data_IF_847700952629
#
_entry.id   IF_847700952629
#
_cell.length_a   1.000
_cell.length_b   1.000
_cell.length_c   1.000
_cell.angle_alpha   90.00
_cell.angle_beta   90.00
_cell.angle_gamma   90.00
#
_symmetry.space_group_name_H-M   'P 1'
#
loop_
_entity.id
_entity.type
_entity.pdbx_description
1 polymer ?
#
# COMPACT_ATOMS: atom_id res chain seq x y z
N UNK A 1 9.96 -5.65 -16.58
CA UNK A 1 8.61 -5.28 -16.23
C UNK A 1 9.14 -3.84 -16.09
N UNK A 2 7.65 -3.14 -15.79
CA UNK A 2 7.40 -1.77 -16.19
C UNK A 2 7.01 -1.14 -15.03
N UNK A 3 7.64 -0.20 -14.32
CA UNK A 3 7.27 0.65 -13.31
C UNK A 3 6.33 1.81 -13.71
N UNK A 4 5.32 2.03 -12.69
CA UNK A 4 4.93 3.33 -13.13
C UNK A 4 4.83 3.97 -11.87
N UNK A 5 5.28 5.37 -12.06
CA UNK A 5 5.08 6.62 -11.15
C UNK A 5 4.27 7.72 -11.49
N UNK A 6 3.22 7.58 -10.70
CA UNK A 6 2.23 7.96 -11.07
C UNK A 6 1.77 9.22 -9.52
N UNK A 7 2.00 10.58 -9.82
CA UNK A 7 1.61 11.54 -8.90
C UNK A 7 0.00 11.65 -9.05
N UNK A 8 -0.66 11.33 -7.81
CA UNK A 8 -1.86 11.51 -7.21
C UNK A 8 -2.39 13.25 -7.12
N UNK A 9 -1.49 13.55 -5.91
CA UNK A 9 -1.50 14.54 -5.76
C UNK A 9 0.23 15.28 -5.71
N UNK A 10 0.11 16.88 -5.55
CA UNK A 10 1.32 17.31 -5.69
C UNK A 10 2.32 16.86 -4.26
N UNK A 11 2.39 15.93 -3.53
CA UNK A 11 2.62 15.49 -2.60
C UNK A 11 3.07 14.09 -2.45
N UNK A 12 1.52 13.35 -3.10
CA UNK A 12 1.96 11.88 -2.91
C UNK A 12 1.68 11.09 -3.96
N UNK A 13 2.57 10.29 -4.59
CA UNK A 13 2.92 9.63 -5.97
C UNK A 13 2.53 7.93 -5.85
N UNK A 14 1.89 7.29 -6.38
CA UNK A 14 1.51 5.72 -6.45
C UNK A 14 2.96 5.01 -6.89
N UNK A 15 3.46 4.30 -6.76
CA UNK A 15 4.20 2.88 -6.93
C UNK A 15 3.25 2.01 -7.72
N UNK A 16 3.34 1.28 -9.07
CA UNK A 16 2.86 0.20 -9.42
C UNK A 16 3.49 -0.21 -10.34
N UNK A 17 3.71 -1.67 -10.35
CA UNK A 17 4.85 -2.59 -11.19
C UNK A 17 3.93 -3.42 -11.94
N UNK A 18 4.04 -3.16 -13.29
CA UNK A 18 3.08 -4.08 -14.39
C UNK A 18 3.97 -5.03 -14.50
N UNK A 19 3.51 -6.51 -14.39
CA UNK A 19 4.30 -7.77 -15.18
C UNK A 19 3.79 -8.10 -16.80
N UNK A 20 5.06 -7.75 -17.14
CA UNK A 20 4.79 -7.49 -18.80
C UNK A 20 5.45 -9.26 -18.92
N UNK A 21 3.38 -9.69 -19.94
CA UNK A 21 3.84 -11.09 -20.41
C UNK A 21 4.84 -10.61 -21.37
N UNK A 22 5.60 -12.64 -21.53
CA UNK A 22 5.67 -12.64 -22.32
C UNK A 22 5.33 -12.48 -24.01
N UNK A 23 5.97 -11.89 -24.80
CA UNK A 23 5.09 -11.65 -25.77
C UNK A 23 5.90 -12.91 -26.23
N UNK A 24 3.97 -13.35 -27.08
CA UNK A 24 3.79 -14.59 -27.45
C UNK A 24 4.74 -14.96 -28.95
N UNK A 25 6.09 -14.39 -29.13
CA UNK A 25 6.57 -14.17 -30.24
C UNK A 25 7.72 -14.61 -30.69
N UNK A 26 8.12 -15.52 -29.59
CA UNK A 26 9.03 -17.09 -29.82
C UNK A 26 9.08 -18.15 -29.07
N UNK A 27 9.11 -19.42 -29.66
CA UNK A 27 8.14 -20.59 -29.48
C UNK A 27 8.97 -20.88 -28.33
N UNK A 28 9.45 -20.94 -27.23
CA UNK A 28 9.49 -21.21 -25.94
C UNK A 28 8.38 -21.14 -24.82
N UNK A 29 7.64 -22.23 -25.05
CA UNK A 29 6.39 -22.49 -24.25
C UNK A 29 7.24 -23.14 -22.70
N UNK A 30 7.73 -22.30 -22.28
CA UNK A 30 8.18 -22.67 -20.80
C UNK A 30 7.71 -21.44 -19.80
N UNK A 31 6.72 -21.47 -19.67
CA UNK A 31 5.73 -20.26 -18.21
C UNK A 31 6.32 -21.01 -17.10
N UNK A 32 7.11 -20.10 -16.72
CA UNK A 32 7.80 -20.54 -14.96
C UNK A 32 6.43 -21.15 -13.93
N UNK A 33 6.99 -22.45 -13.86
CA UNK A 33 5.88 -23.67 -12.65
C UNK A 33 5.53 -22.35 -11.24
N UNK A 34 4.25 -22.30 -11.02
CA UNK A 34 3.34 -21.32 -10.09
C UNK A 34 4.27 -21.89 -9.01
N UNK A 35 4.81 -20.74 -7.88
CA UNK A 35 5.48 -21.86 -6.99
C UNK A 35 3.79 -22.04 -5.98
N UNK A 36 3.80 -22.65 -5.05
CA UNK A 36 2.85 -23.63 -3.91
C UNK A 36 2.35 -22.40 -3.61
N UNK A 37 3.03 -20.90 -3.40
CA UNK A 37 2.34 -20.05 -2.87
C UNK A 37 1.51 -19.06 -4.06
N UNK A 38 2.12 -19.11 -4.95
CA UNK A 38 1.17 -18.86 -5.78
C UNK A 38 0.01 -19.50 -6.34
N UNK A 39 -0.32 -20.93 -6.32
CA UNK A 39 -1.42 -21.75 -6.61
C UNK A 39 -2.20 -21.43 -5.23
N UNK A 40 -1.45 -21.39 -4.01
CA UNK A 40 -2.70 -21.12 -3.11
C UNK A 40 -3.07 -19.71 -2.94
N UNK A 41 -2.48 -18.73 -3.18
CA UNK A 41 -2.77 -17.53 -3.84
C UNK A 41 -3.81 -17.02 -5.42
N UNK A 42 -3.60 -18.05 -5.87
CA UNK A 42 -4.62 -18.35 -7.06
C UNK A 42 -5.90 -18.77 -6.65
N UNK A 43 -6.16 -20.07 -6.22
CA UNK A 43 -7.43 -20.62 -5.38
C UNK A 43 -7.55 -19.61 -4.39
N UNK A 44 -7.29 -19.07 -3.90
CA UNK A 44 -7.61 -18.07 -2.77
C UNK A 44 -8.47 -16.73 -3.41
N UNK A 45 -8.48 -16.10 -4.58
CA UNK A 45 -8.48 -15.30 -5.26
C UNK A 45 -9.75 -15.58 -5.92
N UNK A 46 -9.68 -16.76 -6.27
CA UNK A 46 -11.11 -17.82 -6.96
C UNK A 46 -12.13 -17.61 -6.14
N UNK A 47 -11.77 -18.23 -4.91
CA UNK A 47 -13.02 -18.65 -3.69
C UNK A 47 -13.26 -17.19 -3.73
N UNK A 48 -12.44 -16.30 -3.38
CA UNK A 48 -12.93 -15.00 -3.14
C UNK A 48 -13.83 -14.03 -3.80
N UNK A 49 -13.96 -14.25 -5.12
CA UNK A 49 -14.42 -13.94 -6.71
C UNK A 49 -15.73 -14.81 -6.32
N UNK A 50 -15.68 -16.09 -5.63
CA UNK A 50 -16.90 -17.09 -5.45
C UNK A 50 -18.03 -16.26 -4.80
N UNK A 51 -17.31 -16.32 -4.01
CA UNK A 51 -17.98 -15.91 -2.39
C UNK A 51 -18.32 -14.23 -2.92
N UNK A 52 -17.79 -13.18 -3.52
CA UNK A 52 -18.77 -12.38 -3.84
C UNK A 52 -19.36 -12.35 -4.85
N UNK A 53 -19.82 -12.77 -6.02
CA UNK A 53 -20.90 -13.13 -6.53
C UNK A 53 -22.28 -13.93 -5.69
N UNK A 54 -21.84 -14.70 -4.53
CA UNK A 54 -23.12 -14.91 -3.69
C UNK A 54 -24.07 -14.00 -3.24
N UNK A 55 -25.60 -13.95 -3.32
CA UNK A 55 -26.45 -12.40 -3.08
C UNK A 55 -26.49 -12.61 -1.44
N UNK A 56 -26.45 -13.47 -0.70
CA UNK A 56 -26.33 -13.30 0.96
C UNK A 56 -25.72 -14.43 1.73
N UNK A 57 -25.86 -14.28 3.39
CA UNK A 57 -24.82 -15.43 3.53
C UNK A 57 -23.43 -14.90 4.03
N UNK A 58 -23.22 -16.13 5.47
CA UNK A 58 -21.95 -15.56 6.13
C UNK A 58 -20.58 -15.65 5.44
N UNK A 59 -20.34 -16.64 3.86
CA UNK A 59 -19.63 -15.81 3.02
C UNK A 59 -19.39 -14.80 2.34
N UNK A 60 -20.51 -13.77 2.32
CA UNK A 60 -21.05 -12.64 1.40
C UNK A 60 -20.63 -11.34 2.49
N UNK A 61 -21.27 -11.69 3.95
CA UNK A 61 -20.59 -10.65 5.22
C UNK A 61 -18.46 -11.21 5.12
N UNK A 62 -18.38 -12.00 5.31
CA UNK A 62 -16.98 -12.05 5.55
C UNK A 62 -16.28 -11.27 3.97
N UNK A 63 -16.60 -11.38 2.72
CA UNK A 63 -16.20 -10.74 1.66
C UNK A 63 -16.82 -9.52 1.88
N UNK A 64 -17.52 -8.73 2.28
CA UNK A 64 -18.12 -7.43 2.12
C UNK A 64 -17.51 -6.58 3.68
N UNK A 65 -17.00 -7.53 5.11
CA UNK A 65 -15.86 -6.89 6.15
C UNK A 65 -14.62 -7.29 5.48
N UNK A 66 -13.80 -8.09 4.96
CA UNK A 66 -12.58 -7.78 4.67
C UNK A 66 -12.31 -6.87 3.52
N UNK A 67 -13.72 -6.81 2.81
CA UNK A 67 -13.01 -5.47 1.15
C UNK A 67 -12.86 -4.52 2.20
N UNK A 68 -13.89 -3.69 3.54
CA UNK A 68 -13.66 -2.67 4.39
C UNK A 68 -12.53 -2.81 5.14
N UNK A 69 -11.94 -3.71 5.09
CA UNK A 69 -10.67 -3.93 5.96
C UNK A 69 -9.74 -3.67 4.91
N UNK A 70 -9.66 -4.08 3.93
CA UNK A 70 -8.54 -4.09 2.78
C UNK A 70 -8.64 -2.53 2.09
N UNK A 71 -9.46 -2.01 2.21
CA UNK A 71 -9.66 -0.57 1.82
C UNK A 71 -8.67 0.56 3.48
N UNK A 72 -8.39 0.10 4.33
CA UNK A 72 -7.80 0.83 5.07
C UNK A 72 -6.38 0.65 5.02
N UNK A 73 -5.92 -0.70 3.63
CA UNK A 73 -4.38 -0.64 3.88
C UNK A 73 -3.91 0.55 2.99
N UNK A 74 -2.84 1.18 3.32
CA UNK A 74 -2.42 2.62 2.32
C UNK A 74 -1.87 1.94 1.31
N UNK A 75 -1.97 2.70 0.21
CA UNK A 75 -2.13 2.54 -1.57
C UNK A 75 -0.73 2.09 -1.38
N UNK A 76 0.55 2.74 -1.10
CA UNK A 76 1.81 2.74 -0.94
C UNK A 76 2.44 0.73 -0.86
N UNK A 77 1.74 0.33 0.10
CA UNK A 77 1.54 -1.19 0.66
C UNK A 77 1.15 -2.18 -0.45
N UNK A 78 -0.04 -1.67 -1.23
CA UNK A 78 -0.55 -2.44 -2.21
C UNK A 78 0.47 -2.20 -3.50
N UNK A 79 1.11 -1.12 -4.17
CA UNK A 79 2.16 -0.34 -4.89
C UNK A 79 3.15 -1.49 -4.81
N UNK A 80 3.91 -1.56 -3.09
CA UNK A 80 4.71 -2.41 -3.30
C UNK A 80 4.81 -3.78 -3.52
N UNK A 81 3.62 -4.43 -3.11
CA UNK A 81 3.44 -5.62 -3.40
C UNK A 81 2.68 -6.10 -4.53
N UNK A 82 2.85 -4.99 -5.75
CA UNK A 82 2.54 -5.53 -6.74
C UNK A 82 3.97 -5.74 -7.71
N UNK A 83 5.25 -5.32 -7.05
CA UNK A 83 6.30 -5.53 -7.39
C UNK A 83 7.12 -6.92 -7.25
N UNK A 84 7.43 -8.08 -7.86
CA UNK A 84 7.23 -9.22 -7.60
C UNK A 84 8.64 -9.28 -7.22
N UNK A 85 8.66 -10.63 -6.77
CA UNK A 85 9.78 -10.67 -4.63
C UNK A 85 11.31 -10.80 -5.95
N UNK A 86 12.38 -9.85 -5.47
CA UNK A 86 13.89 -10.38 -5.93
C UNK A 86 13.79 -11.74 -5.91
N UNK A 87 14.56 -12.71 -7.03
CA UNK A 87 14.91 -14.38 -6.94
C UNK A 87 16.25 -13.99 -7.40
N UNK A 88 17.01 -15.24 -7.09
CA UNK A 88 18.37 -15.31 -7.89
C UNK A 88 18.28 -15.39 -9.25
N UNK A 89 16.62 -16.12 -9.77
CA UNK A 89 16.83 -16.51 -11.47
C UNK A 89 16.43 -15.41 -11.70
N UNK A 90 15.38 -13.86 -10.98
CA UNK A 90 15.39 -12.58 -11.88
C UNK A 90 16.61 -11.81 -11.64
N UNK A 91 17.68 -11.72 -10.50
CA UNK A 91 17.66 -10.70 -10.42
C UNK A 91 19.71 -11.27 -11.26
N UNK A 92 19.56 -12.46 -11.70
CA UNK A 92 20.07 -12.75 -13.32
C UNK A 92 19.73 -12.28 -14.52
N UNK A 93 17.98 -12.84 -14.47
CA UNK A 93 17.61 -12.24 -15.93
C UNK A 93 17.66 -10.92 -16.04
N UNK A 94 17.19 -9.55 -15.13
CA UNK A 94 17.30 -8.44 -14.89
C UNK A 94 18.87 -7.80 -15.09
N UNK A 95 19.49 -8.97 -14.34
CA UNK A 95 21.44 -8.58 -14.39
C UNK A 95 21.83 -8.39 -16.21
N UNK A 96 21.33 -9.41 -16.49
CA UNK A 96 21.75 -9.59 -18.07
C UNK A 96 20.76 -8.87 -19.11
N UNK A 97 19.77 -8.82 -18.80
CA UNK A 97 18.96 -7.54 -19.77
C UNK A 97 19.27 -6.27 -19.59
N UNK A 98 20.33 -5.97 -18.37
CA UNK A 98 20.45 -4.73 -18.33
C UNK A 98 19.45 -3.49 -18.32
N UNK A 99 19.85 -2.54 -18.93
CA UNK A 99 19.54 -1.47 -18.96
C UNK A 99 17.70 -1.58 -19.71
N UNK A 100 17.49 -2.62 -20.47
CA UNK A 100 16.65 -3.07 -20.93
C UNK A 100 15.52 -4.12 -20.12
N UNK A 101 15.75 -4.31 -18.93
CA UNK A 101 15.18 -5.31 -18.25
C UNK A 101 14.22 -4.61 -17.43
N UNK A 102 14.08 -3.54 -17.00
CA UNK A 102 12.68 -2.42 -16.27
C UNK A 102 13.07 -1.03 -16.49
N UNK A 103 11.80 -0.47 -17.44
CA UNK A 103 11.45 0.75 -17.35
C UNK A 103 10.58 1.30 -16.15
N UNK A 104 10.80 2.65 -16.02
CA UNK A 104 10.51 3.43 -14.72
C UNK A 104 9.51 4.56 -15.85
N UNK A 105 8.62 4.42 -15.70
CA UNK A 105 7.27 5.04 -16.60
C UNK A 105 6.70 6.24 -15.88
N UNK A 106 6.79 7.59 -16.39
CA UNK A 106 6.79 8.65 -15.03
C UNK A 106 6.21 9.77 -16.21
N UNK A 107 4.79 10.84 -16.26
CA UNK A 107 4.79 12.29 -17.07
C UNK A 107 6.06 12.79 -16.75
N UNK A 108 6.69 12.99 -17.88
CA UNK A 108 7.70 14.03 -18.05
C UNK A 108 7.74 15.27 -17.29
N UNK A 109 6.60 15.81 -17.52
CA UNK A 109 6.41 17.27 -16.76
C UNK A 109 6.45 17.38 -15.23
N UNK A 110 6.37 16.14 -14.52
CA UNK A 110 5.67 16.51 -13.05
C UNK A 110 7.40 15.64 -12.47
N UNK A 111 8.15 15.10 -13.11
CA UNK A 111 9.47 14.42 -12.65
C UNK A 111 10.93 14.98 -13.59
N UNK A 112 12.06 15.34 -13.21
CA UNK A 112 13.40 14.89 -13.56
C UNK A 112 13.52 13.36 -13.66
N UNK A 113 14.52 12.79 -14.15
CA UNK A 113 14.49 11.53 -14.30
C UNK A 113 15.34 11.22 -12.93
N UNK A 114 16.40 11.66 -12.55
CA UNK A 114 16.80 11.69 -11.56
C UNK A 114 15.79 11.59 -10.34
N UNK A 115 15.16 12.64 -9.96
CA UNK A 115 13.94 13.07 -8.88
C UNK A 115 13.14 11.33 -9.35
N UNK A 116 12.78 10.82 -10.44
CA UNK A 116 11.90 10.09 -10.41
C UNK A 116 12.46 9.07 -9.48
N UNK A 117 13.72 8.61 -9.86
CA UNK A 117 14.87 7.75 -9.56
C UNK A 117 14.54 7.90 -8.16
N UNK A 118 15.06 8.67 -7.11
CA UNK A 118 15.10 9.07 -5.82
C UNK A 118 13.59 8.57 -5.35
N UNK A 119 12.48 9.19 -5.91
CA UNK A 119 11.28 9.64 -5.23
C UNK A 119 11.41 7.87 -4.80
N UNK A 120 11.06 6.97 -6.64
CA UNK A 120 10.82 5.79 -6.68
C UNK A 120 11.78 4.81 -5.09
N UNK A 121 13.12 5.06 -5.07
CA UNK A 121 13.65 4.62 -4.10
C UNK A 121 13.08 4.80 -2.90
N UNK A 122 12.82 6.22 -2.37
CA UNK A 122 12.23 7.16 -1.12
C UNK A 122 11.13 5.73 -0.99
N UNK A 123 10.17 5.83 -1.78
CA UNK A 123 8.82 4.85 -1.36
C UNK A 123 9.05 3.59 -1.09
N UNK A 124 9.93 3.21 -2.26
CA UNK A 124 10.58 1.91 -1.51
C UNK A 124 11.10 1.44 -0.51
N UNK A 125 11.84 2.23 0.31
CA UNK A 125 12.20 2.18 1.42
C UNK A 125 12.15 3.09 2.79
N UNK A 126 11.31 4.12 2.58
CA UNK A 126 10.59 4.86 3.90
C UNK A 126 9.97 4.13 4.64
N UNK A 127 8.68 3.27 4.40
CA UNK A 127 7.95 2.43 5.19
C UNK A 127 8.78 0.51 4.91
N UNK A 128 9.97 0.39 4.43
CA UNK A 128 10.60 -0.73 4.72
C UNK A 128 10.41 -1.53 6.53
N UNK A 129 11.14 -0.72 7.68
CA UNK A 129 10.95 -0.47 8.88
C UNK A 129 9.81 -1.22 9.39
N UNK A 130 8.73 -0.47 9.26
CA UNK A 130 7.10 -0.66 9.69
C UNK A 130 6.52 -1.99 8.97
N UNK A 131 6.53 -2.28 8.07
CA UNK A 131 6.29 -3.45 7.27
C UNK A 131 7.31 -4.91 8.43
N UNK A 132 8.64 -4.57 8.22
CA UNK A 132 9.11 -5.69 9.04
C UNK A 132 8.57 -5.78 10.34
N UNK A 133 8.55 -5.14 11.26
CA UNK A 133 8.05 -4.77 12.89
C UNK A 133 6.47 -4.92 12.72
N UNK A 134 5.70 -4.56 11.46
CA UNK A 134 4.53 -5.44 11.81
C UNK A 134 3.85 -6.92 11.24
N UNK A 135 5.03 -7.38 10.45
CA UNK A 135 4.99 -8.74 10.15
C UNK A 135 5.30 -9.69 11.22
N UNK A 136 6.39 -8.92 11.79
CA UNK A 136 7.22 -9.95 12.97
C UNK A 136 5.58 -9.86 14.52
N UNK A 137 5.22 -8.88 14.58
CA UNK A 137 4.12 -8.80 14.79
C UNK A 137 3.01 -9.70 14.89
N UNK A 138 2.26 -10.07 12.97
CA UNK A 138 1.45 -10.74 13.14
C UNK A 138 2.05 -11.98 13.59
N UNK A 139 3.22 -12.78 13.39
CA UNK A 139 3.72 -13.81 13.13
C UNK A 139 3.70 -14.24 14.68
N UNK A 140 3.89 -13.21 15.57
CA UNK A 140 3.85 -13.63 17.48
C UNK A 140 2.49 -13.73 17.51
N UNK A 141 1.54 -12.86 16.61
CA UNK A 141 0.07 -12.76 17.30
C UNK A 141 -0.90 -14.46 16.71
N UNK A 142 -0.08 -14.98 15.78
CA UNK A 142 -1.18 -15.82 15.18
C UNK A 142 -0.91 -16.97 15.97
N UNK A 143 0.00 -17.56 16.72
CA UNK A 143 -0.13 -18.59 17.91
C UNK A 143 -1.43 -18.20 19.16
N UNK A 144 -1.70 -16.96 19.45
CA UNK A 144 -2.33 -16.43 20.08
C UNK A 144 -4.04 -16.59 19.70
N UNK A 145 -4.41 -16.77 18.23
CA UNK A 145 -5.43 -16.71 17.55
C UNK A 145 -5.54 -18.14 17.11
N UNK A 146 -4.50 -19.03 17.09
CA UNK A 146 -4.69 -20.21 16.46
C UNK A 146 -5.80 -20.58 17.38
N UNK A 147 -6.08 -21.14 19.05
CA UNK A 147 -6.79 -21.83 19.40
C UNK A 147 -8.33 -21.76 19.13
N UNK A 148 -9.04 -20.40 18.25
CA UNK A 148 -9.95 -19.56 18.05
C UNK A 148 -10.49 -20.66 16.55
N UNK A 149 -9.16 -20.94 15.87
CA UNK A 149 -9.27 -21.86 14.64
C UNK A 149 -9.70 -23.50 15.14
N UNK A 150 -9.33 -24.32 16.07
CA UNK A 150 -8.98 -25.42 16.81
C UNK A 150 -10.32 -25.30 17.35
N UNK A 151 -10.90 -24.70 18.49
CA UNK A 151 -12.32 -24.61 19.32
C UNK A 151 -13.53 -24.54 18.02
N UNK A 152 -13.79 -26.22 17.51
CA UNK A 152 -15.17 -25.64 17.26
C UNK A 152 -16.38 -25.41 17.81
N UNK A 153 -16.97 -24.05 18.00
CA UNK A 153 -18.13 -24.13 19.05
C UNK A 153 -19.00 -24.84 18.84
N UNK A 154 -18.55 -26.26 19.08
CA UNK A 154 -19.41 -27.35 18.97
C UNK A 154 -20.52 -27.10 20.66
N UNK A 155 -20.33 -26.89 21.31
CA UNK A 155 -20.92 -26.26 22.47
C UNK A 155 -21.93 -25.22 22.92
N UNK A 156 -22.06 -24.63 21.20
CA UNK A 156 -23.53 -23.69 21.23
C UNK A 156 -24.50 -24.20 20.68
N UNK A 157 -24.95 -24.79 21.33
CA UNK A 157 -26.25 -25.93 21.91
C UNK A 157 -27.24 -24.97 22.09
N UNK A 158 -27.67 -23.54 21.54
CA UNK A 158 -28.58 -22.77 22.12
C UNK A 158 -28.92 -21.45 21.59
N UNK A 159 -29.46 -21.93 20.20
CA UNK A 159 -30.08 -20.73 19.39
C UNK A 159 -29.07 -20.10 18.40
N UNK A 160 -28.38 -20.60 17.97
CA UNK A 160 -28.90 -20.39 16.33
C UNK A 160 -28.07 -20.94 15.22
N UNK A 161 -28.92 -21.27 13.70
CA UNK A 161 -28.95 -21.80 12.93
C UNK A 161 -27.75 -21.51 12.03
N UNK A 162 -26.68 -22.19 11.54
CA UNK A 162 -26.11 -21.84 10.68
C UNK A 162 -24.89 -21.16 11.07
N UNK A 163 -23.88 -21.17 12.06
CA UNK A 163 -22.82 -20.20 12.29
C UNK A 163 -21.31 -21.13 12.63
N UNK A 164 -20.81 -21.82 11.09
CA UNK A 164 -19.29 -21.68 11.46
C UNK A 164 -18.84 -20.64 10.96
N UNK A 165 -18.58 -19.52 11.14
CA UNK A 165 -17.55 -18.41 11.02
C UNK A 165 -15.90 -19.32 10.84
N UNK A 166 -15.78 -19.05 10.10
CA UNK A 166 -14.14 -19.78 10.19
C UNK A 166 -13.01 -18.58 10.92
N UNK A 167 -12.48 -19.24 11.88
CA UNK A 167 -11.43 -18.04 12.62
C UNK A 167 -11.23 -17.18 11.70
N UNK A 168 -11.39 -15.59 11.19
CA UNK A 168 -11.61 -14.59 10.57
C UNK A 168 -10.05 -13.80 11.35
N UNK A 169 -10.07 -13.64 12.93
CA UNK A 169 -9.01 -13.53 13.36
C UNK A 169 -7.56 -14.26 12.82
N UNK A 170 -7.25 -15.00 13.07
CA UNK A 170 -5.72 -15.98 12.55
C UNK A 170 -5.76 -15.73 10.79
N UNK A 171 -7.14 -15.74 10.14
CA UNK A 171 -6.95 -15.72 8.39
C UNK A 171 -6.32 -14.31 7.79
N UNK A 172 -6.53 -13.38 8.81
CA UNK A 172 -6.64 -11.54 8.78
C UNK A 172 -4.91 -11.88 8.98
N UNK A 173 -4.40 -12.28 10.24
CA UNK A 173 -2.95 -12.07 10.31
C UNK A 173 -2.59 -12.92 9.71
N UNK A 174 -2.83 -13.86 9.15
CA UNK A 174 -1.76 -14.81 7.80
C UNK A 174 -2.19 -14.14 6.85
N UNK A 175 -3.17 -13.17 6.23
CA UNK A 175 -3.19 -12.70 5.10
C UNK A 175 -2.37 -11.07 5.32
N UNK A 176 -2.09 -10.55 6.39
CA UNK A 176 -1.55 -9.86 6.82
C UNK A 176 -0.16 -9.50 7.27
N UNK A 177 0.44 -10.67 7.41
CA UNK A 177 1.91 -11.18 7.44
C UNK A 177 2.25 -11.55 5.97
N UNK A 178 1.31 -12.21 5.15
CA UNK A 178 1.95 -12.59 4.11
C UNK A 178 2.19 -11.02 3.14
N UNK A 179 1.05 -9.92 3.65
CA UNK A 179 0.99 -8.23 2.74
C UNK A 179 2.64 -8.10 3.23
N UNK A 180 2.50 -7.90 4.08
CA UNK A 180 3.75 -7.26 4.47
C UNK A 180 4.99 -7.43 4.19
N UNK A 181 5.02 -9.43 3.90
CA UNK A 181 6.19 -10.10 3.20
C UNK A 181 6.30 -9.45 2.60
N UNK A 182 5.03 -9.46 1.72
CA UNK A 182 5.25 -8.80 -0.12
C UNK A 182 5.84 -7.52 -0.68
N UNK A 183 5.11 -6.87 0.42
CA UNK A 183 5.50 -5.85 0.30
C UNK A 183 7.17 -5.10 0.86
N UNK A 184 7.56 -5.85 1.90
CA UNK A 184 9.07 -5.61 2.06
C UNK A 184 9.85 -6.57 0.96
N UNK A 185 9.39 -7.39 0.53
CA UNK A 185 10.64 -8.08 -0.94
C UNK A 185 10.21 -7.26 -2.12
N UNK A 186 9.36 -6.45 -2.26
CA UNK A 186 8.88 -5.66 -3.24
C UNK A 186 9.63 -4.30 -3.31
N UNK A 187 9.77 -3.29 -1.64
CA UNK A 187 10.66 -2.27 -1.65
C UNK A 187 12.02 -2.62 -2.16
N UNK A 188 12.59 -3.68 -1.66
CA UNK A 188 13.89 -4.68 -1.45
C UNK A 188 13.99 -4.48 -2.92
N UNK A 189 13.55 -5.35 -3.50
CA UNK A 189 13.67 -5.64 -4.94
C UNK A 189 13.62 -3.93 -5.62
N UNK A 190 13.08 -3.31 -5.84
CA UNK A 190 13.12 -1.78 -6.29
C UNK A 190 14.15 -0.96 -5.72
N UNK A 191 14.77 -1.30 -4.39
CA UNK A 191 16.02 -0.83 -3.85
C UNK A 191 16.70 -1.24 -4.62
N UNK A 192 16.90 -2.76 -4.74
CA UNK A 192 17.96 -3.44 -5.56
C UNK A 192 17.95 -2.56 -7.52
N UNK A 193 17.27 -2.62 -7.98
CA UNK A 193 17.35 -1.96 -9.38
C UNK A 193 17.65 -0.66 -9.29
N UNK A 194 17.52 0.38 -8.32
CA UNK A 194 17.92 1.39 -8.51
C UNK A 194 19.40 1.26 -8.03
N UNK A 195 19.77 0.49 -6.91
CA UNK A 195 21.88 0.48 -6.84
C UNK A 195 22.63 0.30 -7.33
N UNK A 196 21.87 -0.89 -8.46
CA UNK A 196 22.17 -1.28 -9.39
C UNK A 196 22.26 -0.68 -11.48
N UNK A 197 21.72 0.52 -10.92
CA UNK A 197 21.43 1.08 -12.02
C UNK A 197 20.79 0.09 -13.42
N UNK A 198 19.61 -0.39 -12.75
CA UNK A 198 19.27 -1.60 -13.63
C UNK A 198 17.56 -0.75 -14.46
N UNK A 199 17.28 0.71 -13.09
CA UNK A 199 16.23 1.09 -13.54
C UNK A 199 16.27 2.47 -14.80
N UNK A 200 15.89 1.95 -15.65
CA UNK A 200 15.73 3.27 -16.85
C UNK A 200 14.25 4.04 -16.71
N UNK A 201 14.99 4.92 -16.77
CA UNK A 201 13.83 6.33 -16.88
C UNK A 201 13.18 6.52 -18.24
N UNK A 202 11.60 6.44 -18.10
CA UNK A 202 11.09 6.18 -19.36
C UNK A 202 9.98 7.59 -19.33
N UNK A 203 10.30 9.08 -19.39
CA UNK A 203 9.42 10.11 -19.75
C UNK A 203 8.20 9.74 -21.02
N UNK A 204 7.17 9.68 -20.39
CA UNK A 204 5.81 9.03 -21.02
C UNK A 204 5.19 10.76 -21.90
N UNK A 205 5.78 10.85 -23.08
CA UNK A 205 4.53 12.00 -23.51
C UNK A 205 2.76 11.55 -23.19
N UNK A 206 2.36 10.36 -23.51
CA UNK A 206 1.24 9.84 -23.56
C UNK A 206 0.73 10.03 -22.31
N UNK A 207 0.97 10.22 -20.93
CA UNK A 207 0.61 9.80 -19.45
C UNK A 207 0.91 12.19 -19.05
N UNK A 208 2.01 12.46 -19.58
CA UNK A 208 2.51 13.84 -19.57
C UNK A 208 1.10 14.81 -20.40
N UNK A 209 0.67 14.07 -21.43
CA UNK A 209 -0.88 15.00 -22.01
C UNK A 209 -1.94 14.54 -20.89
N UNK A 210 -2.34 13.33 -21.09
CA UNK A 210 -3.44 13.71 -19.83
C UNK A 210 -3.33 13.51 -18.27
N UNK A 211 -2.13 14.17 -17.74
CA UNK A 211 -2.30 14.97 -16.53
C UNK A 211 -2.03 16.33 -17.38
N UNK A 212 -1.74 16.72 -18.42
CA UNK A 212 -1.75 18.92 -18.95
C UNK A 212 -3.43 18.69 -19.12
N UNK A 213 -3.85 17.83 -19.93
CA UNK A 213 -5.48 17.30 -20.28
C UNK A 213 -6.42 17.90 -18.68
N UNK A 214 -5.87 17.23 -17.69
CA UNK A 214 -6.76 17.19 -16.40
C UNK A 214 -6.10 18.17 -15.15
N UNK A 215 -5.44 19.40 -15.67
CA UNK A 215 -5.37 20.35 -14.69
C UNK A 215 -6.09 21.61 -14.84
N UNK A 216 -6.39 22.01 -13.96
CA UNK A 216 -7.46 22.44 -13.52
C UNK A 216 -7.35 24.21 -14.18
N UNK A 217 -8.05 24.85 -14.80
CA UNK A 217 -7.27 26.06 -15.29
C UNK A 217 -7.23 26.94 -14.39
N UNK A 218 -7.33 26.76 -13.07
CA UNK A 218 -6.90 28.00 -12.17
C UNK A 218 -5.27 27.96 -11.29
N UNK A 219 -4.83 28.96 -12.13
CA UNK A 219 -3.91 29.30 -11.66
C UNK A 219 -3.78 29.74 -10.03
N UNK A 220 -3.88 29.40 -9.03
CA UNK A 220 -3.46 29.66 -7.65
C UNK A 220 -2.99 28.45 -7.09
N UNK A 221 -1.53 29.00 -7.74
CA UNK A 221 -0.53 28.59 -7.35
C UNK A 221 -0.11 29.69 -6.11
N UNK A 222 -0.42 29.86 -5.08
CA UNK A 222 -0.60 31.14 -4.35
C UNK A 222 -0.51 29.95 -2.28
N UNK A 223 -0.96 28.62 -2.27
CA UNK A 223 -0.77 28.19 -0.73
C UNK A 223 0.12 26.73 -1.32
N UNK A 224 0.64 26.75 -0.09
CA UNK A 224 1.65 25.28 0.34
C UNK A 224 0.21 24.04 0.39
N UNK A 225 -0.75 24.31 -0.07
CA UNK A 225 -1.70 23.47 0.43
C UNK A 225 -1.47 21.77 -0.55
N UNK A 226 -1.70 20.80 -0.05
CA UNK A 226 -1.40 19.81 -1.18
C UNK A 226 -3.05 19.80 -1.77
N UNK A 227 -2.52 19.50 -3.54
CA UNK A 227 -3.76 19.44 -3.81
C UNK A 227 -3.92 17.98 -4.84
N UNK A 228 -4.94 17.17 -5.30
CA UNK A 228 -5.12 16.65 -6.30
C UNK A 228 -4.61 16.89 -7.88
N UNK A 229 -3.98 16.11 -7.76
CA UNK A 229 -3.49 15.81 -9.30
C UNK A 229 -4.29 15.04 -10.63
N UNK A 230 -5.34 13.65 -9.80
CA UNK A 230 -5.38 12.94 -10.16
C UNK A 230 -7.18 12.93 -9.90
N UNK A 231 -8.52 12.71 -10.58
CA UNK A 231 -9.45 12.65 -10.54
C UNK A 231 -10.19 11.25 -10.49
N UNK A 232 -11.00 10.62 -9.83
CA UNK A 232 -11.81 9.35 -10.07
C UNK A 232 -12.31 9.19 -11.63
N UNK A 233 -12.97 10.03 -12.10
CA UNK A 233 -13.35 10.09 -13.24
C UNK A 233 -12.39 9.75 -14.56
N UNK A 234 -10.84 10.03 -13.80
CA UNK A 234 -9.99 9.76 -14.93
C UNK A 234 -8.88 8.62 -14.94
N UNK A 235 -9.48 8.07 -13.92
CA UNK A 235 -9.03 6.32 -13.50
C UNK A 235 -8.68 5.73 -14.45
N UNK A 236 -9.94 5.46 -14.72
CA UNK A 236 -10.30 4.60 -16.11
C UNK A 236 -9.35 5.05 -17.60
N UNK A 237 -9.29 6.19 -17.85
CA UNK A 237 -8.47 6.52 -19.08
C UNK A 237 -7.08 6.57 -18.92
N UNK A 238 -6.17 6.81 -17.66
CA UNK A 238 -4.89 6.38 -17.16
C UNK A 238 -4.74 5.25 -18.11
N UNK A 239 -5.75 4.63 -17.10
CA UNK A 239 -5.38 2.77 -16.87
C UNK A 239 -5.54 2.16 -18.74
N UNK A 240 -6.63 2.52 -19.75
CA UNK A 240 -6.71 2.60 -20.74
C UNK A 240 -5.54 2.80 -21.47
N UNK A 241 -5.01 3.88 -21.54
CA UNK A 241 -3.85 4.58 -21.90
C UNK A 241 -2.59 3.87 -21.86
N UNK A 242 -2.53 3.52 -20.35
CA UNK A 242 -1.27 2.92 -20.10
C UNK A 242 -1.55 1.74 -20.64
N UNK A 243 -2.33 0.64 -21.03
CA UNK A 243 -2.84 -0.47 -21.40
C UNK A 243 -2.51 -1.71 -19.57
N UNK A 244 -2.83 -1.21 -18.85
CA UNK A 244 -2.98 -1.30 -17.63
C UNK A 244 -3.80 -1.57 -16.86
N UNK A 245 -5.03 -2.04 -17.36
CA UNK A 245 -6.24 -2.23 -16.65
C UNK A 245 -6.28 -2.87 -15.24
N UNK A 246 -5.45 -3.80 -14.65
CA UNK A 246 -5.43 -3.97 -12.88
C UNK A 246 -4.96 -3.18 -12.18
N UNK A 247 -4.00 -1.65 -13.07
CA UNK A 247 -3.42 -0.93 -12.26
C UNK A 247 -4.80 0.29 -12.32
N UNK A 248 -6.43 -0.32 -12.32
CA UNK A 248 -7.22 0.67 -12.26
C UNK A 248 -7.57 0.55 -10.77
N UNK A 249 -7.86 -0.37 -9.95
CA UNK A 249 -8.18 -0.78 -8.44
C UNK A 249 -7.65 -0.12 -7.78
N UNK A 250 -5.97 -0.06 -8.15
CA UNK A 250 -4.79 -0.14 -7.16
C UNK A 250 -5.11 2.04 -7.44
N UNK A 251 -5.02 2.40 -8.35
CA UNK A 251 -5.23 3.94 -8.90
C UNK A 251 -6.59 4.58 -8.27
N UNK A 252 -7.58 3.61 -8.51
CA UNK A 252 -8.65 4.35 -7.55
C UNK A 252 -8.61 4.53 -6.20
N UNK A 253 -7.96 3.46 -5.71
CA UNK A 253 -7.92 3.67 -4.38
C UNK A 253 -6.85 4.47 -3.33
N UNK A 254 -5.90 4.80 -4.57
CA UNK A 254 -4.66 5.92 -3.98
C UNK A 254 -5.85 7.29 -4.16
N UNK A 255 -6.11 7.35 -5.23
CA UNK A 255 -7.61 8.81 -5.58
C UNK A 255 -8.53 8.78 -3.61
N UNK A 256 -8.78 7.61 -3.64
CA UNK A 256 -9.90 7.77 -2.60
C UNK A 256 -9.03 8.31 -1.50
N UNK A 257 -7.47 7.58 -0.79
CA UNK A 257 -7.18 7.68 0.03
C UNK A 257 -6.82 9.11 -0.06
N UNK A 258 -5.86 9.56 -0.52
CA UNK A 258 -5.41 10.89 -0.87
C UNK A 258 -6.47 11.73 -0.44
N UNK A 259 -7.65 11.96 -1.61
CA UNK A 259 -9.06 12.76 -1.40
C UNK A 259 -9.02 12.87 0.22
N UNK A 260 -9.56 12.09 0.88
CA UNK A 260 -10.17 11.54 2.34
C UNK A 260 -9.05 12.27 3.56
N UNK A 261 -8.01 12.14 3.30
CA UNK A 261 -6.74 12.82 3.44
C UNK A 261 -6.66 14.10 3.44
N UNK A 262 -6.64 14.99 2.74
CA UNK A 262 -6.57 16.21 2.19
C UNK A 262 -8.07 16.53 2.71
N UNK A 263 -9.25 15.55 2.76
CA UNK A 263 -10.25 16.50 3.95
C UNK A 263 -10.67 16.37 4.63
N UNK A 264 -10.04 15.86 5.81
CA UNK A 264 -9.73 15.07 7.12
C UNK A 264 -8.45 16.72 7.56
N UNK A 265 -7.25 16.75 6.67
CA UNK A 265 -6.61 17.74 7.06
C UNK A 265 -6.98 18.86 6.83
N UNK A 266 -8.00 19.75 6.03
CA UNK A 266 -8.66 20.77 5.91
C UNK A 266 -9.71 20.83 6.85
N UNK A 267 -10.43 19.94 7.47
CA UNK A 267 -11.16 19.70 8.24
C UNK A 267 -10.31 20.03 9.89
N UNK A 268 -9.22 19.41 10.27
CA UNK A 268 -8.40 19.36 11.34
C UNK A 268 -7.95 21.00 11.70
N UNK A 269 -7.85 21.56 10.31
CA UNK A 269 -6.94 22.89 10.35
C UNK A 269 -5.34 22.82 10.67
N UNK A 270 -4.74 24.03 10.81
CA UNK A 270 -2.93 24.11 11.28
C UNK A 270 -2.70 23.63 12.59
N UNK A 271 -2.70 22.60 13.00
CA UNK A 271 -2.62 22.30 14.71
C UNK A 271 -1.25 22.58 15.03
N UNK A 272 -1.24 23.68 15.60
CA UNK A 272 0.08 24.71 16.17
C UNK A 272 1.36 22.98 16.75
N UNK A 273 2.28 23.62 15.62
CA UNK A 273 3.36 22.58 16.35
C UNK A 273 3.38 22.72 18.29
N UNK A 274 3.68 21.26 18.97
CA UNK A 274 4.31 21.48 20.45
C UNK A 274 5.66 22.12 20.75
N UNK A 275 5.47 23.19 20.76
CA UNK A 275 7.36 23.60 21.17
C UNK A 275 7.23 23.04 22.19
N UNK A 276 8.54 22.17 21.88
CA UNK A 276 9.67 21.81 23.02
C UNK A 276 9.51 23.08 24.13
N UNK A 277 9.34 23.37 25.35
CA UNK A 277 9.82 23.64 26.51
C UNK A 277 8.75 24.26 27.05
N UNK A 278 8.40 23.94 28.00
CA UNK A 278 8.26 24.71 29.77
C UNK A 278 8.11 23.58 30.45
N UNK A 279 9.10 23.27 31.51
CA UNK A 279 8.81 22.29 32.80
C UNK A 279 8.13 23.54 34.04
N UNK A 280 7.54 22.90 34.64
CA UNK A 280 6.63 23.74 35.91
C UNK A 280 7.83 24.02 36.79
N UNK A 281 8.30 24.84 36.70
CA UNK A 281 9.11 25.62 38.37
C UNK A 281 8.19 25.21 39.40
N UNK A 282 8.82 25.01 41.10
CA UNK A 282 8.54 24.64 42.00
C UNK A 282 7.96 26.13 42.64
N UNK A 283 7.05 26.12 43.06
CA UNK A 283 6.75 27.64 43.56
C UNK A 283 7.49 27.42 45.45
N UNK A 284 7.88 28.34 45.42
CA UNK A 284 8.41 28.84 47.01
C UNK A 284 7.60 28.64 47.95
N UNK A 285 7.50 27.92 49.33
CA UNK A 285 7.09 28.27 50.80
C UNK A 285 6.58 29.23 51.52
N UNK A 286 5.54 28.98 52.21
CA UNK A 286 5.09 29.76 53.20
C UNK A 286 5.11 29.11 54.51
N UNK A 287 5.78 29.83 55.35
CA UNK A 287 6.08 29.01 56.67
C UNK A 287 4.45 29.19 57.26
N UNK A 288 4.06 27.93 58.21
CA UNK A 288 3.44 28.64 59.25
C UNK A 288 4.25 27.64 60.81
N UNK A 289 4.04 29.39 61.40
CA UNK A 289 4.91 28.99 62.78
C UNK A 289 3.87 28.44 63.41
N UNK A 290 4.76 27.28 64.56
CA UNK A 290 5.01 27.27 65.98
C UNK A 290 4.33 28.40 66.80
N UNK A 291 3.37 28.51 67.56
CA UNK A 291 3.43 29.41 68.99
C UNK A 291 2.60 28.65 70.14
N UNK A 292 3.45 28.09 70.97
CA UNK A 292 3.14 27.14 71.92
C UNK A 292 2.29 28.55 73.27
N UNK A 293 1.40 28.15 73.80
CA UNK A 293 1.73 28.85 75.21
C UNK A 293 0.25 28.43 76.14
N UNK A 294 -0.23 27.66 77.04
CA UNK A 294 -0.90 27.79 78.46
C UNK A 294 -1.96 27.47 77.68
N UNK A 295 -3.15 26.82 79.01
CA UNK A 295 -2.92 26.41 80.20
C UNK A 295 -3.00 24.45 80.35
#
# INVERSE_FOLDING_TARGET
MRIFLLPVSTRRSLLYAQRLEPSSSTGDKASPRPRLVDRGAAWAAEKWAQWEKKPAGWQRRVVDYGNQALRRIPFEEWGLRSVPPLSVRRSREEGEAGRRGVELVFPGGAFAPDEARSTVLRLATERLGLHRQRFIWCFAAMPLTLPFALVPMHDAKLTFSHYSIPNLPFFYLVYRAWSHWRALAGGRHVQWLVENKLLHSVPSAKLSQLYASSRPSTREQVDDQETMLLTQKQVRSFCDALAAPALEVELERAVWQVRKALEEERQSGPETQPSAGQSPSKPPGSTIRERDKNE
#
